data_IF_944598570244
#
_entry.id   IF_944598570244
#
_cell.length_a   1.000
_cell.length_b   1.000
_cell.length_c   1.000
_cell.angle_alpha   90.00
_cell.angle_beta   90.00
_cell.angle_gamma   90.00
#
_symmetry.space_group_name_H-M   'P 1'
#
loop_
_entity.id
_entity.type
_entity.pdbx_description
1 polymer ?
#
# COMPACT_ATOMS: atom_id res chain seq x y z
N UNK A 1 15.05 -47.03 -16.79
CA UNK A 1 15.24 -46.27 -16.29
C UNK A 1 14.47 -44.74 -17.17
N UNK A 2 13.06 -45.37 -16.58
CA UNK A 2 12.02 -44.08 -17.35
C UNK A 2 10.99 -43.60 -16.55
N UNK A 3 11.32 -43.90 -15.30
CA UNK A 3 9.95 -43.23 -14.36
C UNK A 3 10.67 -42.80 -13.08
N UNK A 4 11.82 -42.39 -13.12
CA UNK A 4 11.91 -41.47 -11.90
C UNK A 4 11.87 -39.76 -12.22
N UNK A 5 11.81 -39.53 -13.64
CA UNK A 5 11.51 -38.33 -13.98
C UNK A 5 10.22 -37.46 -14.02
N UNK A 6 9.17 -37.73 -13.83
CA UNK A 6 8.04 -37.35 -14.05
C UNK A 6 7.16 -37.10 -12.66
N UNK A 7 8.15 -37.53 -11.18
CA UNK A 7 7.58 -37.16 -10.17
C UNK A 7 8.75 -35.79 -9.19
N UNK A 8 9.38 -35.70 -9.91
CA UNK A 8 10.36 -34.71 -9.35
C UNK A 8 9.87 -33.13 -10.00
N UNK A 9 9.53 -33.11 -10.83
CA UNK A 9 8.76 -32.42 -11.21
C UNK A 9 8.08 -31.35 -10.74
N UNK A 10 6.70 -32.10 -11.02
CA UNK A 10 5.56 -31.81 -9.70
C UNK A 10 5.52 -31.48 -8.41
N UNK A 11 6.43 -31.82 -7.60
CA UNK A 11 6.46 -31.67 -6.30
C UNK A 11 7.68 -30.18 -6.37
N UNK A 12 8.59 -30.26 -7.15
CA UNK A 12 9.44 -28.58 -7.06
C UNK A 12 8.41 -27.43 -7.41
N UNK A 13 7.96 -27.71 -8.54
CA UNK A 13 6.51 -26.56 -8.99
C UNK A 13 5.36 -26.11 -7.87
N UNK A 14 4.91 -27.14 -7.17
CA UNK A 14 4.35 -27.24 -6.25
C UNK A 14 5.12 -26.38 -4.77
N UNK A 15 6.18 -26.62 -4.53
CA UNK A 15 6.89 -25.79 -3.28
C UNK A 15 7.61 -24.52 -3.77
N UNK A 16 7.92 -24.50 -5.28
CA UNK A 16 8.20 -23.11 -5.58
C UNK A 16 7.03 -21.96 -5.55
N UNK A 17 5.62 -22.48 -5.99
CA UNK A 17 4.22 -22.06 -5.75
C UNK A 17 4.20 -21.62 -4.15
N UNK A 18 4.22 -22.48 -3.28
CA UNK A 18 4.29 -22.29 -2.57
C UNK A 18 5.16 -21.47 -1.73
N UNK A 19 6.34 -21.50 -2.20
CA UNK A 19 7.31 -20.57 -1.43
C UNK A 19 7.09 -19.02 -1.78
N UNK A 20 6.22 -19.06 -3.13
CA UNK A 20 6.26 -17.49 -4.16
C UNK A 20 5.15 -17.06 -3.28
N UNK A 21 3.52 -17.65 -2.91
CA UNK A 21 2.91 -17.58 -2.07
C UNK A 21 2.90 -16.90 -0.66
N UNK A 22 3.99 -17.86 -0.50
CA UNK A 22 4.51 -17.15 1.56
C UNK A 22 5.31 -16.28 1.40
N UNK A 23 5.83 -15.78 0.20
CA UNK A 23 6.43 -14.56 0.03
C UNK A 23 5.86 -12.98 -0.15
N UNK A 24 4.99 -13.76 -0.69
CA UNK A 24 4.00 -12.45 -1.51
C UNK A 24 3.19 -12.03 -0.34
N UNK A 25 2.85 -13.48 0.52
CA UNK A 25 1.29 -13.04 2.01
C UNK A 25 2.52 -11.97 2.96
N UNK A 26 3.53 -12.04 3.21
CA UNK A 26 4.19 -10.97 4.08
C UNK A 26 5.24 -9.65 3.90
N UNK A 27 4.92 -9.08 2.54
CA UNK A 27 5.38 -7.89 2.42
C UNK A 27 4.69 -6.90 2.69
N UNK A 28 5.12 -5.62 2.29
CA UNK A 28 4.13 -4.40 2.24
C UNK A 28 3.90 -3.81 1.56
N UNK A 29 4.25 -4.79 0.34
CA UNK A 29 3.19 -4.30 -1.15
C UNK A 29 2.02 -5.08 -1.32
N UNK A 30 2.09 -6.66 -0.94
CA UNK A 30 0.99 -7.69 -0.51
C UNK A 30 0.02 -6.43 0.79
N UNK A 31 -0.19 -6.03 1.50
CA UNK A 31 -0.39 -5.47 3.07
C UNK A 31 -1.58 -4.15 2.32
N UNK A 32 -0.48 -3.42 1.34
CA UNK A 32 -1.44 -2.45 0.88
C UNK A 32 -2.15 -2.91 -0.72
N UNK A 33 -2.02 -3.74 -0.93
CA UNK A 33 -3.21 -4.06 -1.99
C UNK A 33 -4.53 -4.29 -1.26
N UNK A 34 -4.84 -4.49 -0.26
CA UNK A 34 -6.02 -4.46 0.44
C UNK A 34 -6.30 -2.95 0.93
N UNK A 35 -7.70 -2.62 0.17
CA UNK A 35 -8.28 -1.28 0.75
C UNK A 35 -8.56 -0.69 1.93
N UNK A 36 -9.23 -1.69 2.71
CA UNK A 36 -8.88 -1.45 4.09
C UNK A 36 -7.39 -1.10 4.74
N UNK A 37 -6.57 -2.20 4.18
CA UNK A 37 -5.50 -1.60 4.88
C UNK A 37 -5.04 0.00 4.89
N UNK A 38 -5.29 0.43 3.86
CA UNK A 38 -4.44 1.68 3.31
C UNK A 38 -5.47 2.25 3.90
N UNK A 39 -6.92 2.70 4.10
CA UNK A 39 -7.47 3.56 4.92
C UNK A 39 -7.14 3.21 6.04
N UNK A 40 -6.90 1.99 7.11
CA UNK A 40 -6.37 2.35 8.31
C UNK A 40 -4.48 3.27 8.13
N UNK A 41 -4.37 2.90 7.62
CA UNK A 41 -2.11 3.41 7.27
C UNK A 41 -2.95 4.39 7.21
N UNK A 42 -3.96 5.57 6.36
CA UNK A 42 -4.20 7.13 6.05
C UNK A 42 -4.42 7.55 7.43
N UNK A 43 -4.90 6.73 8.33
CA UNK A 43 -5.27 7.49 9.59
C UNK A 43 -4.52 7.21 10.77
N UNK A 44 -3.53 6.47 10.48
CA UNK A 44 -2.36 6.34 11.40
C UNK A 44 -1.12 7.23 10.95
N UNK A 45 -1.31 7.50 9.72
CA UNK A 45 -0.16 8.80 9.32
C UNK A 45 -0.50 9.96 9.32
N UNK A 46 -1.70 10.58 10.34
CA UNK A 46 -2.41 11.80 10.75
C UNK A 46 -1.86 11.32 12.55
N UNK A 47 -1.24 10.57 12.71
CA UNK A 47 -0.70 10.44 14.28
C UNK A 47 -1.42 8.25 15.04
N UNK A 48 -0.82 8.60 15.98
CA UNK A 48 -0.66 7.41 16.75
C UNK A 48 -2.76 7.75 17.12
N UNK A 49 -3.16 5.97 16.85
CA UNK A 49 -4.36 5.98 17.30
C UNK A 49 -4.82 4.56 18.12
N UNK A 50 -6.06 4.45 18.89
CA UNK A 50 -6.01 3.54 19.34
C UNK A 50 -7.27 2.70 18.79
N UNK A 51 -7.45 1.47 19.16
CA UNK A 51 -8.50 0.24 17.96
C UNK A 51 -9.72 0.97 18.08
N UNK A 52 -9.70 1.49 19.00
CA UNK A 52 -11.55 2.10 19.61
C UNK A 52 -11.50 2.73 18.32
N UNK A 53 -10.64 4.29 18.55
CA UNK A 53 -10.46 5.28 17.38
C UNK A 53 -11.03 4.71 15.91
N UNK A 54 -9.91 3.91 15.65
CA UNK A 54 -9.93 4.03 14.17
C UNK A 54 -11.34 3.09 13.90
N UNK A 55 -11.75 2.22 14.43
CA UNK A 55 -13.36 1.37 14.98
C UNK A 55 -14.00 2.51 14.46
N UNK A 56 -14.59 3.38 15.15
CA UNK A 56 -15.47 4.80 14.87
C UNK A 56 -15.53 5.32 13.43
N UNK A 57 -13.89 5.72 12.78
CA UNK A 57 -13.48 6.65 12.13
C UNK A 57 -13.73 5.92 10.85
N UNK A 58 -13.43 4.43 11.03
CA UNK A 58 -13.49 3.53 9.37
C UNK A 58 -15.10 3.04 9.08
N UNK A 59 -15.60 3.03 10.17
CA UNK A 59 -16.77 2.56 10.49
C UNK A 59 -17.16 1.00 10.41
N UNK A 60 -15.83 0.21 11.05
CA UNK A 60 -15.83 -1.52 10.73
C UNK A 60 -16.14 -1.78 12.39
N UNK A 61 -15.78 -3.42 11.89
CA UNK A 61 -15.83 -3.84 13.32
C UNK A 61 -14.83 -4.27 13.95
N UNK A 62 -14.76 -3.72 15.33
CA UNK A 62 -13.44 -4.03 15.87
C UNK A 62 -12.61 -5.54 15.62
N UNK A 63 -13.34 -6.99 15.42
CA UNK A 63 -12.32 -7.66 14.79
C UNK A 63 -11.85 -7.76 13.49
N UNK A 64 -12.48 -7.40 12.70
CA UNK A 64 -12.02 -6.71 11.73
C UNK A 64 -10.83 -5.28 11.48
N UNK A 65 -10.85 -4.69 12.34
CA UNK A 65 -9.88 -3.82 12.51
C UNK A 65 -8.66 -4.28 13.07
N UNK A 66 -8.78 -5.34 14.05
CA UNK A 66 -7.89 -6.00 14.90
C UNK A 66 -7.15 -7.12 13.58
N UNK A 67 -8.06 -7.75 12.95
CA UNK A 67 -7.36 -8.54 11.99
C UNK A 67 -6.39 -7.81 10.92
N UNK A 68 -6.78 -6.48 10.07
CA UNK A 68 -6.07 -5.82 9.30
C UNK A 68 -4.65 -5.52 10.18
N UNK A 69 -4.78 -5.03 11.15
CA UNK A 69 -3.81 -4.45 12.55
C UNK A 69 -2.79 -5.27 12.69
N UNK A 70 -3.17 -6.51 12.61
CA UNK A 70 -2.35 -7.68 13.02
C UNK A 70 -1.58 -8.12 11.48
N UNK A 71 -2.08 -8.34 10.18
CA UNK A 71 -1.53 -8.40 9.32
C UNK A 71 -0.43 -6.93 9.22
N UNK A 72 -0.84 -5.48 8.95
CA UNK A 72 0.06 -4.84 8.94
C UNK A 72 1.45 -4.69 9.97
N UNK A 73 1.19 -5.07 11.10
CA UNK A 73 2.67 -5.23 12.11
C UNK A 73 3.17 -6.06 11.83
N UNK A 74 2.52 -7.79 11.16
CA UNK A 74 3.39 -8.41 10.80
C UNK A 74 4.38 -8.07 9.87
N UNK A 75 4.25 -7.35 8.61
CA UNK A 75 4.78 -6.63 7.70
C UNK A 75 5.64 -5.41 8.11
N UNK A 76 5.37 -4.73 9.35
CA UNK A 76 6.29 -4.05 9.88
C UNK A 76 5.91 -2.51 9.40
N UNK A 77 4.53 -2.22 8.81
CA UNK A 77 4.06 -0.96 8.40
C UNK A 77 3.73 0.24 9.22
N UNK A 78 2.96 -0.84 11.05
CA UNK A 78 2.28 -0.10 11.49
C UNK A 78 3.43 -0.49 12.89
N UNK A 79 3.76 0.51 13.95
CA UNK A 79 4.13 -0.08 15.39
C UNK A 79 3.02 -0.14 16.49
N UNK A 80 2.91 -0.86 17.61
CA UNK A 80 1.55 -0.76 18.66
C UNK A 80 2.96 -0.30 20.28
N UNK A 81 2.28 0.27 20.74
CA UNK A 81 2.63 0.80 21.72
C UNK A 81 1.37 0.62 22.74
N UNK A 82 1.92 -0.29 24.21
CA UNK A 82 0.63 -0.60 25.18
C UNK A 82 0.78 0.56 26.09
N UNK A 83 -0.66 1.14 26.39
CA UNK A 83 -0.31 2.30 27.46
C UNK A 83 -1.90 1.70 28.40
N UNK A 84 -1.27 1.10 29.70
CA UNK A 84 -2.61 0.68 30.45
C UNK A 84 -2.93 -0.55 29.74
N UNK A 85 -4.62 -0.26 29.47
CA UNK A 85 -5.55 -1.14 28.94
C UNK A 85 -5.95 -1.19 27.62
N UNK A 86 -5.18 -0.70 26.94
CA UNK A 86 -5.14 0.36 25.35
C UNK A 86 -4.15 0.11 24.78
N UNK A 87 -3.96 -0.64 23.45
CA UNK A 87 -3.38 -0.75 22.75
C UNK A 87 -3.53 0.38 21.81
N UNK A 88 -2.14 1.18 21.39
CA UNK A 88 -2.33 2.80 20.18
C UNK A 88 -1.20 2.05 19.08
N UNK A 89 -1.57 2.61 18.08
CA UNK A 89 -1.21 1.96 16.84
C UNK A 89 -0.73 3.09 16.15
N UNK A 90 0.65 2.91 15.63
CA UNK A 90 1.00 4.33 14.62
C UNK A 90 1.42 3.52 13.22
N UNK A 91 1.61 4.43 12.28
CA UNK A 91 2.66 4.35 11.12
C UNK A 91 3.72 4.42 10.95
N UNK A 92 4.76 2.96 11.07
CA UNK A 92 6.09 2.86 10.25
C UNK A 92 6.71 3.35 9.46
N UNK A 93 7.54 4.31 9.85
CA UNK A 93 7.93 5.01 8.33
C UNK A 93 8.91 4.21 7.76
N UNK A 94 9.70 3.58 8.51
CA UNK A 94 10.73 2.69 8.01
C UNK A 94 10.09 1.32 7.18
N UNK A 95 8.81 0.90 7.71
CA UNK A 95 8.03 0.35 6.63
C UNK A 95 7.48 0.74 5.32
N UNK A 96 7.30 1.75 5.65
CA UNK A 96 6.38 2.48 4.35
C UNK A 96 7.62 2.73 3.35
N UNK A 97 8.91 3.07 3.79
CA UNK A 97 9.90 3.83 2.95
C UNK A 97 9.95 2.79 1.55
N UNK A 98 9.77 1.53 1.31
CA UNK A 98 9.91 0.55 0.73
C UNK A 98 9.21 1.16 -0.32
N UNK A 99 7.70 1.42 -0.17
CA UNK A 99 6.34 1.36 -1.10
C UNK A 99 6.94 3.13 -1.80
N UNK A 100 7.14 3.86 -0.63
CA UNK A 100 7.47 5.14 -1.28
C UNK A 100 8.92 5.21 -2.40
N UNK A 101 9.34 4.60 -2.23
CA UNK A 101 10.92 4.35 -3.48
C UNK A 101 10.53 3.61 -4.40
N UNK A 102 9.48 2.84 -4.14
CA UNK A 102 8.76 2.35 -5.68
C UNK A 102 8.07 3.41 -5.97
N UNK A 103 7.05 3.98 -5.97
CA UNK A 103 6.80 5.33 -6.47
C UNK A 103 7.52 6.07 -6.91
N UNK A 104 8.74 6.62 -6.38
CA UNK A 104 9.48 7.65 -7.23
C UNK A 104 10.10 7.14 -8.46
N UNK A 105 9.98 6.08 -9.06
CA UNK A 105 10.38 5.45 -9.79
C UNK A 105 9.58 6.01 -11.23
N UNK A 106 8.36 6.04 -10.83
CA UNK A 106 7.59 6.86 -11.96
C UNK A 106 6.60 8.92 -11.58
N UNK A 107 8.15 9.17 -10.77
CA UNK A 107 7.79 9.88 -10.67
C UNK A 107 7.90 11.29 -11.88
N UNK A 108 9.00 10.78 -12.99
CA UNK A 108 8.96 11.32 -13.92
C UNK A 108 7.35 11.22 -15.00
N UNK A 109 6.69 9.99 -14.94
CA UNK A 109 5.92 10.22 -15.78
C UNK A 109 4.45 11.35 -15.54
N UNK A 110 4.86 11.18 -14.03
CA UNK A 110 3.62 12.29 -13.82
C UNK A 110 4.27 13.57 -13.46
N UNK A 111 5.75 13.94 -13.43
CA UNK A 111 5.47 15.70 -13.87
C UNK A 111 5.41 15.98 -15.15
N UNK A 112 5.75 14.95 -16.14
CA UNK A 112 5.47 15.37 -17.48
C UNK A 112 3.85 15.61 -18.25
N UNK A 113 3.14 14.47 -17.19
CA UNK A 113 1.57 14.76 -17.28
C UNK A 113 1.20 15.97 -16.62
N UNK A 114 1.55 16.25 -15.96
CA UNK A 114 1.32 17.45 -15.09
C UNK A 114 1.43 18.51 -16.23
N UNK A 115 3.11 18.59 -16.75
CA UNK A 115 3.38 20.06 -17.38
C UNK A 115 3.05 19.57 -18.76
N UNK A 116 2.13 18.63 -19.23
CA UNK A 116 1.11 18.41 -20.29
C UNK A 116 -0.14 19.49 -20.13
N UNK A 117 -0.62 19.33 -18.92
CA UNK A 117 -2.17 19.52 -18.68
C UNK A 117 -1.67 21.47 -17.92
N UNK A 118 -0.71 21.71 -17.69
CA UNK A 118 -0.32 22.95 -17.41
C UNK A 118 -0.69 23.69 -19.34
N UNK A 119 0.35 23.59 -19.78
CA UNK A 119 0.71 23.66 -21.38
C UNK A 119 -0.61 24.01 -21.88
N UNK A 120 -1.88 22.65 -21.98
CA UNK A 120 -2.71 23.14 -22.53
C UNK A 120 -3.87 24.11 -21.82
N UNK A 121 -3.89 24.48 -20.80
CA UNK A 121 -4.66 25.22 -19.94
C UNK A 121 -4.22 26.48 -20.53
N UNK A 122 -3.01 26.65 -20.32
CA UNK A 122 -2.39 28.09 -20.48
C UNK A 122 -2.92 28.55 -22.51
N UNK A 123 -2.90 27.32 -23.22
CA UNK A 123 -2.89 27.95 -24.21
C UNK A 123 -4.48 28.09 -24.44
N UNK A 124 -5.43 27.58 -23.55
CA UNK A 124 -6.74 27.82 -23.68
C UNK A 124 -6.82 28.94 -23.11
N UNK A 125 -5.70 29.74 -22.26
CA UNK A 125 -6.41 30.73 -21.59
C UNK A 125 -5.63 32.26 -22.37
N UNK A 126 -5.18 31.84 -23.53
CA UNK A 126 -5.05 32.72 -24.47
C UNK A 126 -5.91 33.54 -24.95
N UNK A 127 -6.27 34.70 -24.91
CA UNK A 127 -7.01 35.17 -25.28
C UNK A 127 -6.76 35.49 -27.25
N UNK A 128 -7.81 34.94 -27.99
CA UNK A 128 -8.06 34.72 -29.49
C UNK A 128 -7.60 36.44 -29.74
N UNK A 129 -6.41 36.41 -30.64
CA UNK A 129 -6.57 37.88 -30.69
C UNK A 129 -7.44 37.89 -32.30
N UNK A 130 -8.72 38.30 -31.74
CA UNK A 130 -9.20 39.33 -33.24
C UNK A 130 -8.38 40.23 -33.96
N UNK A 131 -8.16 39.08 -35.28
CA UNK A 131 -7.81 40.10 -36.20
C UNK A 131 -9.02 40.99 -36.20
N UNK A 132 -8.89 42.20 -36.51
CA UNK A 132 -9.92 42.91 -36.67
C UNK A 132 -9.28 43.90 -37.99
N UNK A 133 -9.12 43.88 -39.26
CA UNK A 133 -8.90 44.49 -40.15
C UNK A 133 -9.98 45.77 -40.21
#
# INVERSE_FOLDING_TARGET
MAVISRLTYSHIGIYILAMARAATTSDAFNAVAEPRRRDILEHLAGGERAVGELVVRLGMEQPSVSKHLKVLRKVGLVRVRRHGRQMFYQANPEGIRPLYEWTKTFERLWANQLLRVKERAEQKAKPRHSVEE
#
